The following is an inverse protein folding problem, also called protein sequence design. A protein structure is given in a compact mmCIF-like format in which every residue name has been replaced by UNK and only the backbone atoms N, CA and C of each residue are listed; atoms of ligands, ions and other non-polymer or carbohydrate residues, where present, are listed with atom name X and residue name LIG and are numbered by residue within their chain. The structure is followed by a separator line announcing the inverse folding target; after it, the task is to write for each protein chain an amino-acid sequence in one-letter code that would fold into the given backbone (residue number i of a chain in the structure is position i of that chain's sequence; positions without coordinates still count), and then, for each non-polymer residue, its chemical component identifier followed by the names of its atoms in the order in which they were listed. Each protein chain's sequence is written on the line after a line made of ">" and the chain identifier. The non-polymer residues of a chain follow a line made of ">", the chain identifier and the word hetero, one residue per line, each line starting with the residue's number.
data_IF_774121230684
#
_entry.id   IF_774121230684
#
_cell.length_a   1.000
_cell.length_b   1.000
_cell.length_c   1.000
_cell.angle_alpha   90.00
_cell.angle_beta   90.00
_cell.angle_gamma   90.00
#
_symmetry.space_group_name_H-M   'P 1'
#
loop_
_entity.id
_entity.type
_entity.pdbx_description
1 polymer ?
#
# COMPACT_ATOMS: atom_id res chain seq x y z
N UNK A 1 27.60 -2.81 1.80
CA UNK A 1 27.03 -3.34 3.30
C UNK A 1 25.62 -2.18 3.68
N UNK A 2 24.99 -2.52 4.49
CA UNK A 2 23.95 -1.54 5.17
C UNK A 2 24.67 -0.57 6.11
N UNK A 3 25.92 -0.52 6.59
CA UNK A 3 26.65 0.52 7.22
C UNK A 3 26.93 1.35 5.55
N UNK A 4 26.65 1.40 4.86
CA UNK A 4 26.79 2.98 3.63
C UNK A 4 25.31 3.56 3.54
N UNK A 5 25.66 4.55 4.82
CA UNK A 5 24.56 5.35 5.39
C UNK A 5 25.51 6.67 5.14
N UNK A 6 24.68 7.50 4.34
CA UNK A 6 25.03 8.85 3.84
C UNK A 6 24.54 9.84 4.59
N UNK A 7 24.64 10.75 5.43
CA UNK A 7 24.67 11.95 6.55
C UNK A 7 23.22 12.56 5.75
N UNK A 8 23.72 13.06 4.38
CA UNK A 8 22.82 13.62 3.46
C UNK A 8 21.43 12.56 3.39
N UNK A 9 21.03 11.57 3.30
CA UNK A 9 19.71 10.70 3.65
C UNK A 9 18.95 11.08 4.75
N UNK A 10 19.71 11.43 5.97
CA UNK A 10 18.76 11.14 7.07
C UNK A 10 19.23 12.93 7.70
N UNK A 11 19.67 13.78 7.82
CA UNK A 11 20.02 15.01 8.05
C UNK A 11 18.67 15.87 8.44
N UNK A 12 17.84 15.64 7.50
CA UNK A 12 16.06 16.41 7.83
C UNK A 12 15.31 15.57 8.54
N UNK A 13 15.32 14.09 8.62
CA UNK A 13 14.42 13.60 9.93
C UNK A 13 15.03 14.04 10.81
N UNK A 14 16.52 13.46 11.18
CA UNK A 14 17.46 13.67 12.42
C UNK A 14 17.28 15.13 12.89
N UNK A 15 17.08 16.12 12.39
CA UNK A 15 16.92 17.60 13.03
C UNK A 15 15.81 17.84 13.55
N UNK A 16 14.93 17.14 12.85
CA UNK A 16 13.28 17.45 13.30
C UNK A 16 13.49 16.70 14.34
N UNK A 17 13.83 15.33 14.47
CA UNK A 17 14.38 15.05 16.13
C UNK A 17 14.74 15.29 16.87
N UNK A 18 15.68 16.40 16.77
CA UNK A 18 16.38 17.02 17.93
C UNK A 18 15.72 18.10 18.03
N UNK A 19 14.81 18.96 17.01
CA UNK A 19 13.59 20.16 17.26
C UNK A 19 12.54 19.73 18.33
N UNK A 20 12.11 17.83 18.33
CA UNK A 20 10.96 17.35 18.87
C UNK A 20 11.68 17.00 20.30
N UNK A 21 13.29 16.59 20.28
CA UNK A 21 13.87 16.38 21.84
C UNK A 21 14.74 16.88 21.47
N UNK A 22 15.12 18.13 22.43
CA UNK A 22 16.64 18.52 22.55
C UNK A 22 17.57 17.74 23.14
N UNK A 23 17.56 16.66 24.27
CA UNK A 23 18.64 16.06 24.49
C UNK A 23 19.05 15.12 23.29
N UNK A 24 18.58 15.18 22.27
CA UNK A 24 18.90 13.75 20.87
C UNK A 24 20.33 15.08 20.42
N UNK A 25 20.12 16.07 20.63
CA UNK A 25 21.20 16.93 20.12
C UNK A 25 22.90 17.25 21.35
N UNK A 26 22.33 16.94 22.56
CA UNK A 26 23.18 16.77 23.36
C UNK A 26 23.82 15.44 23.47
N UNK A 27 23.52 14.09 23.11
CA UNK A 27 23.59 13.10 23.07
C UNK A 27 24.48 12.53 21.51
N UNK A 28 24.19 13.28 21.00
CA UNK A 28 24.65 13.45 19.24
C UNK A 28 24.64 12.23 18.89
N UNK A 29 24.57 11.97 17.26
CA UNK A 29 24.59 10.59 16.56
C UNK A 29 25.52 9.45 16.59
N UNK A 30 25.12 8.38 16.52
CA UNK A 30 25.69 7.93 16.97
C UNK A 30 26.33 6.25 15.69
N UNK A 31 26.89 6.90 14.55
CA UNK A 31 27.47 5.92 13.50
C UNK A 31 27.54 4.76 13.54
N UNK A 32 28.43 4.13 14.28
CA UNK A 32 28.59 2.78 14.65
C UNK A 32 27.54 1.98 15.11
N UNK A 33 26.41 2.57 15.70
CA UNK A 33 25.01 2.19 15.97
C UNK A 33 24.11 2.07 14.80
N UNK A 34 24.15 2.95 13.75
CA UNK A 34 23.55 3.10 13.02
C UNK A 34 23.31 2.06 11.70
N UNK A 35 22.50 2.18 10.62
CA UNK A 35 22.44 1.24 9.33
C UNK A 35 21.23 1.48 8.58
N UNK A 36 21.33 1.34 6.87
CA UNK A 36 20.16 1.15 5.88
C UNK A 36 19.90 -0.24 6.31
N UNK A 37 18.81 -0.34 7.09
CA UNK A 37 17.82 -1.31 7.13
C UNK A 37 16.82 -2.38 5.91
N UNK A 38 16.84 -3.09 5.68
CA UNK A 38 16.13 -3.64 4.68
C UNK A 38 14.51 -4.02 5.48
N UNK A 39 13.70 -3.50 4.85
CA UNK A 39 11.98 -3.96 4.93
C UNK A 39 11.54 -4.88 3.62
N UNK A 40 10.69 -5.75 4.01
CA UNK A 40 10.26 -5.88 2.90
C UNK A 40 8.45 -5.28 2.88
N UNK A 41 8.28 -4.90 1.50
CA UNK A 41 6.96 -4.42 1.21
C UNK A 41 6.31 -4.89 0.32
N UNK A 42 4.68 -4.94 -0.28
CA UNK A 42 4.15 -5.52 -0.86
C UNK A 42 2.97 -4.60 -1.65
N UNK A 43 2.49 -4.62 -2.65
CA UNK A 43 1.71 -3.97 -3.56
C UNK A 43 0.47 -3.18 -3.39
N UNK A 44 -0.19 -3.88 -2.36
CA UNK A 44 -0.51 -3.26 -1.14
C UNK A 44 -0.32 -3.02 0.15
N UNK A 45 0.78 -2.83 0.47
CA UNK A 45 0.97 -2.90 1.84
C UNK A 45 1.27 -3.79 3.34
N UNK A 46 0.64 -5.09 2.91
CA UNK A 46 -0.34 -5.57 3.44
C UNK A 46 0.90 -7.40 3.34
N UNK A 47 0.49 -7.91 4.74
CA UNK A 47 1.58 -9.16 4.52
C UNK A 47 0.99 -10.01 3.49
N UNK A 48 2.15 -11.16 2.81
CA UNK A 48 1.31 -12.04 1.68
C UNK A 48 1.90 -13.54 2.25
N UNK A 49 0.32 -13.88 2.69
CA UNK A 49 0.41 -15.65 3.76
C UNK A 49 -0.89 -16.36 2.90
N UNK A 50 -0.40 -17.73 3.01
CA UNK A 50 -1.42 -18.38 2.56
C UNK A 50 -0.33 -19.46 1.61
N UNK A 51 -1.34 -20.86 1.00
CA UNK A 51 -0.45 -21.70 0.12
C UNK A 51 -0.18 -21.36 -1.41
N UNK A 52 0.69 -21.71 -1.19
CA UNK A 52 1.24 -21.42 -3.17
C UNK A 52 -0.03 -21.67 -4.05
N UNK A 53 -0.52 -21.10 -4.66
CA UNK A 53 -1.35 -21.39 -6.28
C UNK A 53 -0.81 -22.40 -7.33
N UNK A 54 0.47 -22.85 -7.16
CA UNK A 54 1.54 -23.51 -7.72
C UNK A 54 1.84 -24.56 -7.54
N UNK A 55 1.95 -25.15 -6.34
CA UNK A 55 2.66 -25.55 -5.69
C UNK A 55 2.00 -26.19 -4.13
N UNK A 56 1.34 -27.48 -4.46
CA UNK A 56 0.59 -27.66 -2.82
C UNK A 56 2.00 -28.24 -1.76
N UNK A 57 1.18 -27.68 -0.66
CA UNK A 57 1.90 -28.23 0.39
C UNK A 57 2.95 -26.97 0.57
N UNK A 58 3.35 -25.88 -0.34
CA UNK A 58 4.21 -24.89 -0.18
C UNK A 58 3.48 -23.57 0.48
N UNK A 59 3.67 -22.85 1.85
CA UNK A 59 3.30 -21.63 2.36
C UNK A 59 4.15 -20.72 2.28
N UNK A 60 3.39 -19.65 2.20
CA UNK A 60 4.08 -18.08 2.34
C UNK A 60 3.88 -17.69 3.48
N UNK A 61 4.69 -16.79 3.93
CA UNK A 61 4.34 -16.00 5.54
C UNK A 61 5.05 -15.06 5.26
N UNK A 62 5.17 -13.88 4.47
CA UNK A 62 6.20 -12.87 4.01
C UNK A 62 5.64 -11.44 4.65
N UNK A 63 6.01 -10.32 4.10
CA UNK A 63 5.72 -9.27 5.28
C UNK A 63 5.40 -8.65 6.03
N UNK A 64 5.93 -9.54 7.23
CA UNK A 64 5.03 -9.42 8.26
C UNK A 64 6.27 -8.58 9.55
N UNK A 65 5.69 -7.76 9.81
CA UNK A 65 6.09 -6.69 10.94
C UNK A 65 6.26 -7.65 12.26
N UNK A 66 7.07 -7.47 13.05
CA UNK A 66 7.74 -7.93 14.67
C UNK A 66 6.42 -7.86 15.26
N UNK A 67 5.94 -6.54 15.32
CA UNK A 67 4.93 -6.72 16.27
C UNK A 67 3.65 -7.73 15.91
N UNK A 68 2.99 -8.47 14.83
CA UNK A 68 2.41 -9.10 14.34
C UNK A 68 2.66 -10.69 13.98
N UNK A 69 4.25 -10.42 14.04
CA UNK A 69 4.68 -12.04 14.36
C UNK A 69 4.10 -12.94 14.80
N UNK A 70 3.59 -12.79 16.33
CA UNK A 70 3.20 -14.48 17.13
C UNK A 70 1.24 -14.63 16.47
N UNK A 71 1.16 -13.61 16.24
CA UNK A 71 -0.53 -13.54 15.96
C UNK A 71 -0.24 -14.36 14.50
N UNK A 72 -0.01 -13.96 13.37
CA UNK A 72 -0.17 -14.76 12.22
C UNK A 72 1.09 -15.90 12.13
N UNK A 73 1.67 -16.26 13.50
CA UNK A 73 2.13 -17.58 13.97
C UNK A 73 1.33 -18.32 13.88
N UNK A 74 0.34 -18.24 14.50
CA UNK A 74 -0.69 -19.04 15.10
C UNK A 74 -1.52 -18.93 14.15
N UNK A 75 -2.28 -18.06 13.05
CA UNK A 75 -3.22 -17.80 12.18
C UNK A 75 -2.57 -18.86 11.31
N UNK A 76 -1.14 -19.17 10.98
CA UNK A 76 -0.61 -19.89 9.31
C UNK A 76 -0.69 -21.22 10.12
N UNK A 77 -0.55 -21.59 11.71
CA UNK A 77 -0.78 -22.92 12.34
C UNK A 77 -1.76 -23.34 11.92
N UNK A 78 -3.24 -22.60 12.51
CA UNK A 78 -4.64 -23.19 12.41
C UNK A 78 -4.86 -23.24 11.09
N UNK A 79 -4.09 -22.45 9.93
CA UNK A 79 -4.97 -22.60 8.66
C UNK A 79 -4.34 -24.00 8.03
N UNK A 80 -3.19 -24.21 8.15
CA UNK A 80 -2.00 -25.24 7.88
C UNK A 80 -3.13 -26.61 8.22
N UNK A 81 -3.00 -26.76 9.64
CA UNK A 81 -3.85 -27.82 10.37
C UNK A 81 -5.78 -28.01 10.15
N UNK A 82 -6.12 -27.56 10.82
CA UNK A 82 -7.54 -26.86 10.45
C UNK A 82 -8.37 -26.93 9.29
N UNK A 83 -7.08 -26.12 7.70
CA UNK A 83 -7.68 -25.61 6.68
C UNK A 83 -9.21 -24.55 6.68
N UNK A 84 -9.06 -23.84 7.93
CA UNK A 84 -9.77 -22.36 8.41
C UNK A 84 -8.99 -21.94 9.63
N UNK A 85 -9.05 -20.50 9.53
CA UNK A 85 -8.82 -19.53 10.60
C UNK A 85 -10.12 -19.11 11.55
N UNK A 86 -10.03 -18.36 12.68
CA UNK A 86 -10.86 -17.89 13.89
C UNK A 86 -10.92 -16.57 13.26
N UNK A 87 -9.55 -16.09 12.51
CA UNK A 87 -10.09 -14.51 12.55
C UNK A 87 -9.84 -14.66 10.92
N UNK A 88 -10.38 -13.55 10.31
CA UNK A 88 -10.65 -13.31 9.08
C UNK A 88 -8.96 -12.89 7.91
N UNK A 89 -8.72 -13.78 7.47
CA UNK A 89 -7.53 -13.62 6.68
C UNK A 89 -7.76 -13.14 4.98
N UNK A 90 -8.77 -12.63 4.36
CA UNK A 90 -8.79 -12.76 3.47
C UNK A 90 -7.87 -11.35 2.77
N UNK A 91 -7.99 -10.17 3.27
CA UNK A 91 -6.63 -9.27 3.23
C UNK A 91 -5.37 -9.65 3.37
N UNK A 92 -5.15 -10.60 3.27
CA UNK A 92 -3.65 -11.03 3.64
C UNK A 92 -3.40 -12.48 2.67
N UNK A 93 -4.29 -13.00 2.31
CA UNK A 93 -4.21 -14.27 1.67
C UNK A 93 -3.33 -13.86 0.74
N UNK A 94 -2.55 -14.62 -0.12
CA UNK A 94 -1.40 -14.71 -1.31
C UNK A 94 -2.35 -14.88 -2.71
N UNK A 95 -3.44 -15.33 -2.67
CA UNK A 95 -4.17 -15.42 -3.83
C UNK A 95 -5.22 -14.45 -4.27
N UNK A 96 -5.10 -13.34 -3.25
CA UNK A 96 -5.40 -12.09 -3.90
C UNK A 96 -4.36 -11.13 -4.66
N UNK A 97 -3.40 -11.54 -4.88
CA UNK A 97 -2.69 -10.91 -6.54
C UNK A 97 -2.76 -11.51 -7.28
N UNK A 98 -3.11 -10.41 -8.70
CA UNK A 98 -3.79 -10.85 -9.46
C UNK A 98 -2.44 -11.09 -10.35
N UNK A 99 -2.39 -11.57 -12.00
CA UNK A 99 -1.11 -12.34 -12.36
C UNK A 99 -0.17 -10.74 -13.05
N UNK A 100 -0.93 -9.72 -13.55
CA UNK A 100 0.01 -8.83 -13.12
C UNK A 100 0.60 -7.92 -12.42
N UNK A 101 0.13 -8.07 -10.85
CA UNK A 101 0.71 -7.48 -10.15
C UNK A 101 2.12 -8.05 -9.23
N UNK A 102 2.37 -9.17 -10.01
CA UNK A 102 3.27 -10.34 -9.62
C UNK A 102 4.13 -9.50 -10.67
N UNK A 103 4.23 -8.57 -11.68
CA UNK A 103 5.46 -8.24 -12.70
C UNK A 103 6.55 -7.73 -11.38
N UNK A 104 7.79 -7.22 -12.25
CA UNK A 104 8.82 -6.81 -11.08
C UNK A 104 8.38 -5.27 -11.50
N UNK A 105 8.11 -4.57 -12.75
CA UNK A 105 8.12 -3.54 -12.78
C UNK A 105 6.81 -2.93 -11.68
N UNK A 106 5.52 -3.65 -11.67
CA UNK A 106 4.27 -3.14 -10.70
C UNK A 106 4.80 -3.35 -9.51
N UNK A 107 5.61 -4.20 -8.90
CA UNK A 107 6.06 -3.95 -8.02
C UNK A 107 6.97 -3.14 -7.27
N UNK A 108 7.64 -3.19 -7.79
CA UNK A 108 8.68 -1.89 -7.86
C UNK A 108 7.84 -0.15 -7.95
N UNK A 109 6.91 -0.27 -8.54
CA UNK A 109 6.43 0.99 -8.62
C UNK A 109 5.26 1.13 -7.58
N UNK A 110 4.49 -0.42 -7.04
CA UNK A 110 3.73 0.16 -5.95
C UNK A 110 3.95 -0.13 -4.58
N UNK A 111 5.20 -1.26 -4.83
CA UNK A 111 6.17 -0.92 -3.52
C UNK A 111 7.11 0.01 -2.75
N UNK A 112 7.38 0.78 -3.99
CA UNK A 112 7.91 2.08 -3.94
C UNK A 112 7.01 3.40 -3.36
N UNK A 113 5.68 3.23 -3.66
CA UNK A 113 5.18 4.39 -3.19
C UNK A 113 4.50 4.13 -1.99
N UNK A 114 4.44 2.75 -1.51
CA UNK A 114 3.77 2.50 -0.12
C UNK A 114 4.74 2.54 0.39
N UNK A 115 6.02 2.33 0.16
CA UNK A 115 6.56 2.73 1.21
C UNK A 115 6.85 4.21 1.87
N UNK A 116 6.56 5.15 0.75
CA UNK A 116 6.99 6.27 1.38
C UNK A 116 5.60 6.67 1.93
N UNK A 117 4.73 6.05 1.63
CA UNK A 117 3.40 6.35 2.56
C UNK A 117 3.01 5.95 3.83
N UNK A 118 4.31 5.26 4.30
CA UNK A 118 3.66 4.06 5.46
C UNK A 118 3.73 5.44 6.84
N UNK A 119 3.91 6.31 6.80
CA UNK A 119 3.60 7.20 7.73
C UNK A 119 2.98 9.02 7.11
N UNK A 120 4.05 9.13 6.07
CA UNK A 120 2.89 10.38 5.74
C UNK A 120 3.45 10.37 3.95
N UNK A 121 2.55 11.24 3.35
CA UNK A 121 1.46 12.01 3.65
C UNK A 121 0.27 11.65 4.50
N UNK A 122 -0.89 11.81 5.06
CA UNK A 122 -2.24 11.57 5.69
C UNK A 122 -2.78 10.71 4.16
N UNK A 123 -2.86 9.55 4.05
CA UNK A 123 -3.77 9.05 2.62
C UNK A 123 -4.87 8.18 3.18
N UNK A 124 -5.86 9.72 1.86
CA UNK A 124 -7.46 9.13 1.91
C UNK A 124 -7.40 7.76 1.58
N UNK A 125 -8.73 7.00 2.02
CA UNK A 125 -9.22 5.47 1.79
C UNK A 125 -9.19 5.15 0.19
N UNK A 126 -9.82 6.53 -0.53
CA UNK A 126 -9.76 6.20 -1.88
C UNK A 126 -8.78 6.90 -2.36
N UNK A 127 -7.50 7.29 -2.24
CA UNK A 127 -6.49 7.79 -2.66
C UNK A 127 -5.69 6.84 -4.02
N UNK A 128 -6.08 7.19 -5.13
CA UNK A 128 -5.83 6.11 -5.98
C UNK A 128 -4.28 5.91 -6.20
N UNK A 129 -3.63 5.10 -6.53
CA UNK A 129 -2.04 4.47 -6.91
C UNK A 129 -2.00 5.93 -8.07
N UNK A 130 -0.28 7.01 -8.15
CA UNK A 130 0.13 7.23 -8.98
C UNK A 130 0.33 6.33 -10.25
N UNK A 131 0.97 4.91 -10.04
CA UNK A 131 1.77 4.41 -10.74
C UNK A 131 0.74 2.85 -10.66
N UNK A 132 1.31 1.66 -11.74
CA UNK A 132 0.99 0.83 -11.94
C UNK A 132 -1.19 0.85 -12.32
N UNK A 133 -0.89 1.48 -13.12
CA UNK A 133 -2.61 2.15 -13.66
C UNK A 133 -2.85 1.61 -15.36
N UNK A 134 -3.57 2.05 -16.22
CA UNK A 134 -4.53 1.11 -17.61
C UNK A 134 -3.87 0.39 -17.52
N UNK A 135 -3.91 -1.08 -16.28
CA UNK A 135 -3.51 -2.55 -17.34
C UNK A 135 -5.07 -3.23 -17.54
N UNK A 136 -6.29 -2.58 -17.23
CA UNK A 136 -7.43 -3.27 -17.97
C UNK A 136 -7.99 -2.49 -17.89
N UNK A 137 -8.87 -1.92 -18.86
CA UNK A 137 -9.98 -0.92 -19.79
C UNK A 137 -11.01 -1.32 -19.70
N UNK A 138 -12.34 -1.10 -19.75
CA UNK A 138 -13.58 -1.52 -20.27
C UNK A 138 -13.90 -1.04 -21.73
N UNK A 139 -14.41 -1.54 -22.55
CA UNK A 139 -14.81 -1.28 -23.81
C UNK A 139 -15.49 0.39 -23.69
N UNK A 140 -16.01 1.19 -22.97
CA UNK A 140 -16.47 2.37 -23.04
C UNK A 140 -15.19 3.30 -22.37
N UNK A 141 -14.31 2.71 -22.12
CA UNK A 141 -12.87 3.50 -21.71
C UNK A 141 -13.06 4.64 -22.24
N UNK A 142 -12.80 4.84 -23.75
CA UNK A 142 -12.62 5.80 -24.45
C UNK A 142 -13.46 7.35 -24.71
N UNK A 143 -14.59 6.28 -24.30
CA UNK A 143 -15.91 7.41 -24.36
C UNK A 143 -16.33 7.98 -22.91
N UNK A 144 -15.87 6.94 -21.60
CA UNK A 144 -15.58 7.71 -20.75
C UNK A 144 -14.78 8.25 -20.21
N UNK A 145 -13.65 8.65 -21.03
CA UNK A 145 -12.24 9.68 -20.72
C UNK A 145 -12.91 11.36 -21.94
N UNK A 146 -13.62 10.65 -23.17
CA UNK A 146 -14.32 11.62 -23.32
C UNK A 146 -15.42 12.71 -23.17
N UNK A 147 -16.11 11.93 -21.50
CA UNK A 147 -17.06 12.58 -20.75
C UNK A 147 -16.26 13.28 -19.43
N UNK A 148 -15.03 13.01 -19.37
CA UNK A 148 -14.38 13.64 -18.80
C UNK A 148 -14.39 12.89 -17.41
N UNK A 149 -14.15 11.48 -17.32
CA UNK A 149 -14.14 10.41 -16.36
C UNK A 149 -13.10 10.90 -15.28
N UNK A 150 -13.50 10.59 -14.39
CA UNK A 150 -12.97 10.71 -12.35
C UNK A 150 -12.01 9.57 -12.52
N UNK A 151 -10.96 9.26 -13.02
CA UNK A 151 -10.63 7.04 -13.14
C UNK A 151 -10.09 6.88 -11.14
N UNK A 152 -10.74 5.63 -10.41
CA UNK A 152 -9.57 4.84 -9.65
C UNK A 152 -9.49 3.94 -10.33
N UNK A 153 -8.22 3.04 -9.88
CA UNK A 153 -8.36 1.67 -10.20
C UNK A 153 -8.42 0.43 -8.91
N UNK A 154 -9.19 -0.62 -9.46
CA UNK A 154 -9.30 -1.97 -8.24
C UNK A 154 -9.04 -3.06 -9.57
N UNK A 155 -7.80 -4.10 -9.10
CA UNK A 155 -7.75 -5.09 -10.04
C UNK A 155 -7.33 -4.93 -11.06
N UNK A 156 -6.33 -4.21 -11.50
CA UNK A 156 -6.05 -3.30 -12.59
C UNK A 156 -7.07 -2.63 -13.38
N UNK A 157 -8.27 -3.00 -12.95
CA UNK A 157 -9.38 -1.65 -13.60
C UNK A 157 -9.40 -0.31 -13.59
N UNK A 158 -9.37 0.22 -14.75
CA UNK A 158 -9.93 2.07 -14.78
C UNK A 158 -11.11 1.86 -14.44
N UNK A 159 -11.96 2.56 -13.39
CA UNK A 159 -13.51 2.81 -13.37
C UNK A 159 -13.63 4.35 -12.70
N UNK A 160 -14.45 4.67 -13.94
CA UNK A 160 -15.01 6.39 -13.45
C UNK A 160 -15.86 6.63 -12.25
N UNK A 161 -15.43 7.37 -11.46
CA UNK A 161 -16.74 7.53 -9.78
C UNK A 161 -17.01 8.49 -10.78
N UNK A 162 -16.88 9.32 -11.51
CA UNK A 162 -17.97 10.35 -12.12
C UNK A 162 -17.49 10.52 -13.34
N UNK A 163 -18.01 11.86 -13.90
CA UNK A 163 -17.93 12.63 -14.97
C UNK A 163 -17.76 13.72 -15.04
N UNK A 164 -17.09 14.41 -15.55
CA UNK A 164 -16.40 16.20 -15.48
C UNK A 164 -18.06 16.67 -16.71
N UNK A 165 -18.62 16.04 -17.51
CA UNK A 165 -19.69 16.31 -18.35
C UNK A 165 -20.85 16.23 -17.57
N UNK A 166 -20.98 15.52 -15.98
CA UNK A 166 -22.40 15.81 -15.34
C UNK A 166 -21.75 16.89 -14.16
N UNK A 167 -20.72 17.90 -14.25
CA UNK A 167 -20.66 18.90 -13.00
C UNK A 167 -21.83 19.78 -13.02
N UNK A 168 -22.21 20.10 -14.10
CA UNK A 168 -23.08 21.52 -14.22
C UNK A 168 -24.57 20.99 -13.41
N UNK A 169 -24.65 19.44 -12.88
CA UNK A 169 -25.57 19.14 -11.93
C UNK A 169 -25.23 19.38 -10.65
N UNK A 170 -23.79 19.23 -9.66
CA UNK A 170 -23.70 19.81 -8.90
C UNK A 170 -24.28 21.28 -8.20
N UNK A 171 -24.54 22.37 -8.69
CA UNK A 171 -25.34 23.21 -8.45
C UNK A 171 -27.19 23.06 -8.07
N UNK A 172 -27.41 22.14 -8.99
CA UNK A 172 -28.61 21.94 -8.81
C UNK A 172 -29.10 21.05 -7.57
N UNK A 173 -28.81 20.07 -6.77
CA UNK A 173 -28.17 19.08 -5.89
C UNK A 173 -28.03 19.70 -4.58
N UNK A 174 -26.70 20.74 -4.90
CA UNK A 174 -26.87 21.62 -3.51
C UNK A 174 -27.96 22.03 -3.12
N UNK A 175 -28.88 23.46 -4.18
CA UNK A 175 -30.05 23.96 -4.12
C UNK A 175 -30.91 23.00 -3.55
N UNK A 176 -31.52 21.47 -4.01
CA UNK A 176 -32.36 20.83 -3.12
C UNK A 176 -32.24 20.68 -1.71
N UNK A 177 -30.30 19.95 -1.14
CA UNK A 177 -30.06 20.09 0.18
C UNK A 177 -30.54 21.00 1.42
N UNK A 178 -30.16 22.50 1.10
CA UNK A 178 -30.35 23.35 1.29
C UNK A 178 -32.32 23.81 1.86
N UNK A 179 -33.29 23.18 0.97
CA UNK A 179 -34.72 23.06 1.51
C UNK A 179 -35.35 21.97 2.20
N UNK A 180 -33.93 21.07 2.36
CA UNK A 180 -34.78 19.98 3.59
C UNK A 180 -34.21 20.24 4.58
#
# INVERSE_FOLDING_TARGET
>A
SQRDLDMEQILEPLERAIELTPILGELGYNESHSFNGFLQVTTDGGPSVGESQKVRGLWYAVAIWVKDGPGMGKLVADWMTDGRTSIDHHAIDYSRFDPHQMTEQFIWDRCTETAMKVYNPAVHPREPFSKGRNIRRSPFYEREVELGGYFMELGGWERAHGYAANEHLLGKIRRSRSRA
#
